data_IF_925058372937
#
_entry.id   IF_925058372937
#
_cell.length_a   1.000
_cell.length_b   1.000
_cell.length_c   1.000
_cell.angle_alpha   90.00
_cell.angle_beta   90.00
_cell.angle_gamma   90.00
#
_symmetry.space_group_name_H-M   'P 1'
#
loop_
_entity.id
_entity.type
_entity.pdbx_description
1 polymer ?
#
# COMPACT_ATOMS: atom_id res chain seq x y z
N UNK A 1 -36.88 16.97 -6.45
CA UNK A 1 -35.42 17.90 -6.01
C UNK A 1 -34.35 16.88 -6.31
N UNK A 2 -34.06 17.40 -7.67
CA UNK A 2 -32.70 16.49 -8.33
C UNK A 2 -31.83 16.86 -7.21
N UNK A 3 -31.31 15.91 -6.24
CA UNK A 3 -29.97 15.55 -5.71
C UNK A 3 -28.67 15.39 -6.84
N UNK A 4 -28.53 16.71 -7.50
CA UNK A 4 -26.88 16.38 -7.95
C UNK A 4 -25.44 16.41 -6.97
N UNK A 5 -25.39 15.24 -6.78
CA UNK A 5 -24.38 14.55 -5.99
C UNK A 5 -23.15 15.42 -6.96
N UNK A 6 -22.29 16.02 -5.94
CA UNK A 6 -21.30 16.94 -6.20
C UNK A 6 -20.07 15.41 -7.08
N UNK A 7 -20.05 15.83 -8.51
CA UNK A 7 -19.05 14.80 -9.44
C UNK A 7 -17.54 14.04 -8.63
N UNK A 8 -16.99 14.77 -7.89
CA UNK A 8 -16.00 15.04 -6.55
C UNK A 8 -16.62 13.88 -5.50
N UNK A 9 -17.34 14.19 -5.10
CA UNK A 9 -17.76 13.56 -3.85
C UNK A 9 -18.22 11.91 -4.63
N UNK A 10 -19.00 11.76 -5.28
CA UNK A 10 -19.13 10.36 -5.94
C UNK A 10 -18.34 9.63 -6.49
N UNK A 11 -16.83 10.40 -6.92
CA UNK A 11 -16.05 9.46 -7.24
C UNK A 11 -15.28 8.88 -6.01
N UNK A 12 -15.08 10.23 -5.04
CA UNK A 12 -14.58 9.42 -3.92
C UNK A 12 -15.10 8.37 -3.28
N UNK A 13 -17.05 8.43 -3.20
CA UNK A 13 -17.34 7.32 -2.51
C UNK A 13 -17.09 5.81 -3.23
N UNK A 14 -16.85 6.11 -4.68
CA UNK A 14 -16.78 4.56 -5.50
C UNK A 14 -15.16 4.30 -4.91
N UNK A 15 -14.23 4.88 -5.09
CA UNK A 15 -13.24 4.78 -4.69
C UNK A 15 -12.85 4.22 -3.18
N UNK A 16 -13.56 4.93 -2.29
CA UNK A 16 -13.59 4.30 -1.00
C UNK A 16 -13.52 2.62 -0.61
N UNK A 17 -14.53 1.72 -1.66
CA UNK A 17 -14.57 0.43 -1.28
C UNK A 17 -12.86 -0.16 -1.69
N UNK A 18 -12.89 0.19 -2.74
CA UNK A 18 -11.46 -0.14 -4.23
C UNK A 18 -9.91 0.04 -2.95
N UNK A 19 -10.27 1.13 -2.32
CA UNK A 19 -9.36 1.26 -1.27
C UNK A 19 -9.00 0.57 -0.43
N UNK A 20 -9.78 0.27 0.62
CA UNK A 20 -10.31 -0.36 1.71
C UNK A 20 -10.28 -1.96 1.19
N UNK A 21 -10.32 -2.43 0.22
CA UNK A 21 -9.90 -3.59 -0.28
C UNK A 21 -8.65 -3.98 -0.28
N UNK A 22 -7.95 -3.00 -1.30
CA UNK A 22 -6.41 -3.10 -1.49
C UNK A 22 -6.03 -2.54 -0.18
N UNK A 23 -6.17 -1.94 0.60
CA UNK A 23 -4.90 -2.27 1.95
C UNK A 23 -5.70 -3.46 2.62
N UNK A 24 -6.85 -3.91 2.59
CA UNK A 24 -6.99 -5.59 3.43
C UNK A 24 -6.63 -6.76 2.79
N UNK A 25 -6.24 -6.57 1.78
CA UNK A 25 -5.52 -7.76 0.87
C UNK A 25 -4.18 -7.48 1.39
N UNK A 26 -3.70 -6.27 1.32
CA UNK A 26 -2.18 -5.99 1.40
C UNK A 26 -1.73 -6.51 2.73
N UNK A 27 -2.29 -6.20 3.73
CA UNK A 27 -2.22 -6.54 5.06
C UNK A 27 -2.68 -7.95 5.57
N UNK A 28 -3.48 -8.49 4.91
CA UNK A 28 -3.81 -10.01 4.83
C UNK A 28 -2.59 -10.85 4.32
N UNK A 29 -1.99 -10.49 3.46
CA UNK A 29 -0.87 -11.39 3.06
C UNK A 29 0.16 -11.07 3.83
N UNK A 30 0.89 -9.98 4.50
CA UNK A 30 1.33 -9.57 5.33
C UNK A 30 1.53 -11.19 6.58
N UNK A 31 -0.29 -10.83 6.93
CA UNK A 31 -0.36 -12.19 8.07
C UNK A 31 -0.55 -13.32 7.52
N UNK A 32 -0.83 -13.67 6.28
CA UNK A 32 -0.22 -15.11 5.96
C UNK A 32 0.52 -15.64 5.74
N UNK A 33 1.34 -14.35 5.14
CA UNK A 33 2.98 -15.36 4.87
C UNK A 33 3.54 -15.65 6.22
N UNK A 34 3.07 -14.33 7.44
CA UNK A 34 3.89 -15.10 8.62
C UNK A 34 3.16 -15.97 9.66
N UNK A 35 1.61 -16.16 9.65
CA UNK A 35 1.51 -16.91 9.84
C UNK A 35 2.30 -18.63 8.86
N UNK A 36 2.47 -18.91 7.81
CA UNK A 36 2.96 -20.26 7.07
C UNK A 36 3.78 -20.13 7.35
N UNK A 37 4.77 -19.30 8.02
CA UNK A 37 6.27 -19.41 8.50
C UNK A 37 6.17 -19.63 9.96
N UNK A 38 5.21 -19.60 10.22
CA UNK A 38 5.43 -19.98 12.30
C UNK A 38 4.66 -18.68 13.15
N UNK A 39 4.60 -17.28 12.57
CA UNK A 39 4.29 -16.52 13.11
C UNK A 39 2.73 -16.54 13.73
N UNK A 40 1.99 -16.80 14.48
CA UNK A 40 0.29 -17.01 15.00
C UNK A 40 0.03 -15.55 15.40
N UNK A 41 1.18 -14.27 15.92
CA UNK A 41 0.51 -13.13 16.54
C UNK A 41 -0.60 -12.44 15.58
N UNK A 42 -0.89 -12.53 14.13
CA UNK A 42 -1.43 -11.67 13.64
C UNK A 42 -3.03 -12.65 13.62
N UNK A 43 -2.79 -13.71 13.53
CA UNK A 43 -3.77 -14.71 13.92
C UNK A 43 -4.82 -14.79 14.94
N UNK A 44 -3.66 -14.35 16.24
CA UNK A 44 -4.39 -14.79 17.60
C UNK A 44 -5.24 -12.96 17.83
N UNK A 45 -4.56 -12.07 17.28
CA UNK A 45 -4.93 -10.84 17.03
C UNK A 45 -6.69 -10.96 16.69
N UNK A 46 -6.96 -11.81 15.64
CA UNK A 46 -8.03 -11.56 14.86
C UNK A 46 -8.06 -10.99 13.54
N UNK A 47 -6.36 -10.84 13.22
CA UNK A 47 -5.64 -9.68 11.99
C UNK A 47 -5.36 -10.92 10.95
N UNK A 48 -5.58 -12.16 11.08
CA UNK A 48 -5.64 -12.78 9.31
C UNK A 48 -7.04 -12.95 9.07
N UNK A 49 -7.18 -11.97 8.26
CA UNK A 49 -8.63 -11.77 7.37
C UNK A 49 -8.90 -10.41 6.58
N UNK A 50 -9.19 -10.69 5.47
CA UNK A 50 -10.18 -10.07 4.69
C UNK A 50 -11.15 -8.78 4.64
N UNK A 51 -11.36 -8.79 6.26
CA UNK A 51 -11.82 -7.58 6.64
C UNK A 51 -11.63 -6.32 6.85
N UNK A 52 -12.11 -5.76 5.85
CA UNK A 52 -11.15 -4.10 6.14
C UNK A 52 -10.84 -3.22 7.26
N UNK A 53 -11.88 -3.11 7.88
CA UNK A 53 -12.25 -2.64 9.29
C UNK A 53 -11.82 -3.09 10.27
N UNK A 54 -10.57 -3.99 10.24
CA UNK A 54 -10.05 -4.81 11.34
C UNK A 54 -8.54 -3.98 10.68
N UNK A 55 -8.16 -3.59 9.71
CA UNK A 55 -7.00 -3.02 9.15
C UNK A 55 -6.65 -1.73 9.43
N UNK A 56 -7.92 -0.78 9.73
CA UNK A 56 -8.01 0.52 9.71
C UNK A 56 -7.96 0.81 11.48
N UNK A 57 -7.03 2.52 11.20
CA UNK A 57 -6.70 2.75 12.35
C UNK A 57 -7.38 4.43 12.71
N UNK A 58 -7.75 4.65 13.70
CA UNK A 58 -8.91 5.21 13.78
C UNK A 58 -8.39 6.90 13.30
N UNK A 59 -7.08 6.85 13.73
CA UNK A 59 -6.29 7.73 13.68
C UNK A 59 -5.67 8.79 11.89
N UNK A 60 -4.99 7.30 11.44
CA UNK A 60 -4.29 7.19 10.46
C UNK A 60 -5.44 6.90 8.96
N UNK A 61 -6.13 6.42 9.15
CA UNK A 61 -7.32 5.77 8.08
C UNK A 61 -8.55 6.52 8.28
N UNK A 62 -8.79 7.51 9.52
CA UNK A 62 -10.13 8.34 8.87
C UNK A 62 -9.83 9.79 9.31
N UNK A 63 -9.45 10.41 11.08
CA UNK A 63 -9.31 11.65 11.32
C UNK A 63 -8.31 12.51 10.43
N UNK A 64 -7.25 11.64 10.38
CA UNK A 64 -5.87 12.72 9.36
C UNK A 64 -6.67 12.90 8.45
N UNK A 65 -6.72 11.71 7.12
CA UNK A 65 -7.50 12.11 6.16
C UNK A 65 -8.81 12.83 5.87
N UNK A 66 -9.62 12.88 7.10
CA UNK A 66 -10.63 13.80 6.69
C UNK A 66 -9.63 15.16 7.08
N UNK A 67 -9.37 15.68 8.12
CA UNK A 67 -8.72 17.12 8.35
C UNK A 67 -7.80 16.95 6.82
N UNK A 68 -7.37 16.53 7.11
CA UNK A 68 -6.45 16.81 5.19
C UNK A 68 -7.44 17.39 3.92
N UNK A 69 -8.15 16.73 3.75
CA UNK A 69 -9.27 16.51 3.12
C UNK A 69 -9.78 18.09 3.09
N UNK A 70 -10.57 18.11 4.46
CA UNK A 70 -10.61 19.74 4.76
C UNK A 70 -9.91 20.96 4.58
N UNK A 71 -8.60 20.80 4.93
CA UNK A 71 -7.54 21.42 5.26
C UNK A 71 -7.21 22.20 3.43
N UNK A 72 -7.69 21.10 2.48
CA UNK A 72 -6.83 21.16 0.72
C UNK A 72 -5.51 20.71 0.94
N UNK A 73 -5.07 19.91 2.08
CA UNK A 73 -3.53 19.56 2.03
C UNK A 73 -3.66 18.36 1.38
N UNK A 74 -2.64 17.84 0.68
CA UNK A 74 -2.71 16.14 0.18
C UNK A 74 -2.92 15.03 1.41
N UNK A 75 -4.00 14.44 0.63
CA UNK A 75 -4.59 13.30 1.71
C UNK A 75 -3.15 12.58 2.26
N UNK A 76 -3.16 12.50 3.43
CA UNK A 76 -2.23 11.88 3.92
C UNK A 76 -2.62 10.26 4.77
N UNK A 77 -2.58 9.14 4.78
CA UNK A 77 -3.26 8.46 5.57
C UNK A 77 -2.37 7.07 5.65
N UNK A 78 -2.54 6.02 6.32
CA UNK A 78 -2.33 4.71 7.24
C UNK A 78 -2.85 4.29 7.44
N UNK A 79 -2.99 2.65 7.25
CA UNK A 79 -3.64 1.25 7.81
C UNK A 79 -3.30 1.17 9.11
N UNK A 80 -3.35 0.54 10.01
CA UNK A 80 -3.23 0.05 11.56
C UNK A 80 -2.12 -1.37 10.91
N UNK A 81 -1.08 -1.51 10.84
CA UNK A 81 -0.06 -2.00 10.73
C UNK A 81 -0.51 -3.89 11.03
N UNK A 82 -0.29 -4.97 10.26
CA UNK A 82 -0.21 -6.25 11.16
C UNK A 82 0.72 -6.26 11.98
N UNK A 83 0.21 -6.66 13.11
CA UNK A 83 1.54 -7.57 13.94
C UNK A 83 2.00 -8.61 13.52
N UNK A 84 3.47 -8.23 12.93
CA UNK A 84 4.29 -9.48 12.93
C UNK A 84 5.48 -9.85 13.96
N UNK A 85 5.70 -11.09 14.47
CA UNK A 85 6.77 -11.33 15.25
C UNK A 85 7.82 -12.22 14.90
N UNK A 86 9.12 -11.54 14.53
CA UNK A 86 10.35 -12.36 13.33
C UNK A 86 10.80 -13.31 14.21
N UNK A 87 10.86 -13.12 15.86
CA UNK A 87 11.10 -14.17 16.33
C UNK A 87 10.63 -15.73 16.14
N UNK A 88 9.03 -15.79 15.90
CA UNK A 88 8.35 -17.55 15.06
C UNK A 88 8.95 -17.80 14.48
N UNK A 89 9.43 -16.87 13.42
CA UNK A 89 9.98 -17.58 11.72
C UNK A 89 11.28 -18.44 11.86
N UNK A 90 10.98 -19.92 11.51
CA UNK A 90 11.47 -20.62 10.89
C UNK A 90 13.07 -20.37 10.64
N UNK A 91 12.71 -19.58 9.72
CA UNK A 91 13.99 -18.75 8.82
C UNK A 91 14.07 -17.63 8.68
N UNK A 92 14.75 -16.49 9.54
CA UNK A 92 13.98 -15.17 10.02
C UNK A 92 14.20 -14.28 8.90
N UNK A 93 15.56 -14.55 8.04
CA UNK A 93 16.30 -13.41 7.15
C UNK A 93 14.96 -13.78 5.98
N UNK A 94 15.27 -14.95 5.34
CA UNK A 94 14.53 -15.24 4.19
C UNK A 94 12.48 -15.17 4.30
N UNK A 95 12.09 -15.79 5.57
CA UNK A 95 11.38 -15.49 6.22
C UNK A 95 10.59 -14.24 6.19
N UNK A 96 11.23 -13.32 6.53
CA UNK A 96 10.70 -11.68 6.72
C UNK A 96 11.56 -10.96 5.90
N UNK A 97 11.75 -11.20 4.49
CA UNK A 97 12.21 -10.69 3.40
C UNK A 97 10.03 -11.29 2.58
N UNK A 98 9.95 -12.68 2.65
CA UNK A 98 9.06 -12.75 1.96
C UNK A 98 7.67 -12.26 2.46
N UNK A 99 7.99 -12.09 3.88
CA UNK A 99 6.43 -11.70 4.62
C UNK A 99 6.40 -10.15 4.25
N UNK A 100 7.41 -9.06 3.96
CA UNK A 100 7.54 -7.83 3.88
C UNK A 100 6.90 -7.87 2.38
N UNK A 101 7.90 -8.38 1.45
CA UNK A 101 7.30 -8.42 -0.05
C UNK A 101 5.97 -8.60 -0.42
N UNK A 102 5.07 -9.65 0.35
CA UNK A 102 3.99 -10.03 0.18
C UNK A 102 3.06 -9.36 -0.54
N UNK A 103 3.03 -8.11 1.14
CA UNK A 103 2.04 -7.00 0.64
C UNK A 103 1.99 -6.18 -0.53
N UNK A 104 3.15 -5.74 -0.93
CA UNK A 104 3.61 -4.86 -2.18
C UNK A 104 3.28 -6.38 -3.20
N UNK A 105 3.46 -7.38 -3.26
CA UNK A 105 3.12 -8.12 -4.69
C UNK A 105 1.82 -8.55 -4.58
N UNK A 106 0.92 -8.14 -3.58
CA UNK A 106 -0.25 -8.76 -3.43
C UNK A 106 -1.26 -7.68 -4.05
N UNK A 107 -1.22 -6.01 -4.08
CA UNK A 107 -0.91 -5.02 -4.65
C UNK A 107 -0.86 -5.34 -6.32
N UNK A 108 0.68 -5.17 -6.86
CA UNK A 108 0.68 -6.11 -8.29
C UNK A 108 -0.26 -6.84 -8.81
N UNK A 109 -0.90 -7.88 -8.05
CA UNK A 109 -1.47 -8.99 -8.37
C UNK A 109 -3.17 -8.50 -8.87
N UNK A 110 -3.36 -7.22 -7.70
CA UNK A 110 -4.71 -6.65 -7.66
C UNK A 110 -4.77 -5.47 -9.32
N UNK A 111 -3.13 -5.18 -9.18
CA UNK A 111 -3.32 -4.06 -10.48
C UNK A 111 -3.42 -4.76 -11.78
N UNK A 112 -3.00 -5.81 -12.35
CA UNK A 112 -2.61 -7.26 -12.76
C UNK A 112 -4.29 -7.40 -13.24
N UNK A 113 -5.47 -7.47 -12.22
CA UNK A 113 -6.69 -8.42 -12.22
C UNK A 113 -7.17 -6.77 -12.23
N UNK A 114 -7.20 -5.75 -12.16
CA UNK A 114 -7.96 -4.67 -12.49
C UNK A 114 -7.48 -4.44 -14.15
N UNK A 115 -6.32 -4.71 -14.26
CA UNK A 115 -5.63 -4.40 -15.71
C UNK A 115 -6.37 -5.04 -16.79
N UNK A 116 -6.82 -6.42 -16.43
CA UNK A 116 -7.28 -7.51 -17.35
C UNK A 116 -8.97 -7.20 -17.43
N UNK A 117 -9.37 -6.64 -16.50
CA UNK A 117 -10.75 -6.05 -16.60
C UNK A 117 -11.00 -5.08 -17.16
N UNK A 118 -9.88 -4.05 -17.38
CA UNK A 118 -9.70 -2.60 -18.04
C UNK A 118 -10.16 -3.28 -19.64
N UNK A 119 -9.22 -4.03 -19.85
CA UNK A 119 -9.06 -4.64 -21.11
C UNK A 119 -10.04 -5.37 -22.18
N UNK A 120 -11.08 -5.94 -21.30
CA UNK A 120 -12.09 -6.54 -21.46
C UNK A 120 -13.53 -5.23 -21.55
N UNK A 121 -13.26 -4.56 -20.84
CA UNK A 121 -14.66 -3.34 -21.01
C UNK A 121 -14.25 -2.58 -22.42
N UNK A 122 -15.44 -2.13 -23.52
CA UNK A 122 -15.33 -1.44 -24.75
C UNK A 122 -15.11 -0.02 -23.86
N UNK A 123 -14.11 0.35 -25.08
CA UNK A 123 -13.57 1.64 -24.52
C UNK A 123 -14.48 2.79 -24.68
N UNK A 124 -15.85 3.10 -24.95
CA UNK A 124 -16.73 4.18 -24.05
C UNK A 124 -17.83 3.52 -22.74
N UNK A 125 -17.12 2.77 -22.40
CA UNK A 125 -17.41 2.27 -21.05
C UNK A 125 -17.02 3.02 -19.41
N UNK A 126 -18.39 3.92 -19.04
CA UNK A 126 -17.78 4.39 -18.45
C UNK A 126 -17.20 3.75 -17.00
N UNK A 127 -17.74 2.55 -16.48
CA UNK A 127 -16.60 1.78 -15.68
C UNK A 127 -15.23 1.77 -15.88
N UNK A 128 -14.94 2.20 -17.10
CA UNK A 128 -13.44 2.53 -17.00
C UNK A 128 -12.97 3.68 -16.36
N UNK A 129 -13.55 4.63 -16.01
CA UNK A 129 -13.50 5.60 -14.95
C UNK A 129 -13.58 5.31 -13.78
N UNK A 130 -13.92 4.25 -13.03
CA UNK A 130 -14.03 3.92 -12.38
C UNK A 130 -12.97 2.54 -11.52
N UNK A 131 -12.40 1.86 -12.27
CA UNK A 131 -11.77 1.00 -12.58
C UNK A 131 -10.38 1.03 -12.49
N UNK A 132 -9.93 2.15 -13.17
CA UNK A 132 -8.92 3.13 -13.50
C UNK A 132 -7.81 3.42 -12.37
N UNK A 133 -8.78 4.46 -11.24
CA UNK A 133 -8.04 4.79 -10.05
C UNK A 133 -7.82 4.03 -9.12
N UNK A 134 -8.50 2.59 -8.90
CA UNK A 134 -8.13 1.13 -8.16
C UNK A 134 -6.89 0.78 -8.71
N UNK A 135 -6.49 0.83 -10.16
CA UNK A 135 -5.37 0.15 -10.55
C UNK A 135 -4.84 0.53 -10.16
N UNK A 136 -4.83 2.35 -10.85
CA UNK A 136 -3.13 2.98 -10.48
C UNK A 136 -2.80 2.76 -9.11
N UNK A 137 -3.96 3.23 -7.90
CA UNK A 137 -3.35 2.97 -6.79
C UNK A 137 -2.95 1.72 -6.00
N UNK A 138 -3.15 0.78 -6.68
CA UNK A 138 -2.54 -0.46 -6.59
C UNK A 138 -1.43 -0.52 -7.12
N UNK A 139 -0.80 -0.21 -8.36
CA UNK A 139 0.60 0.18 -8.97
C UNK A 139 1.55 1.41 -7.69
N UNK A 140 0.80 2.27 -7.21
CA UNK A 140 1.39 2.68 -6.55
C UNK A 140 1.79 2.36 -5.13
N UNK A 141 0.72 1.60 -4.63
CA UNK A 141 0.81 0.83 -3.45
C UNK A 141 1.89 -0.04 -3.51
N UNK A 142 1.92 -1.08 -4.66
CA UNK A 142 3.44 -1.92 -5.13
C UNK A 142 4.83 -1.08 -4.84
N UNK A 143 4.98 0.10 -5.40
CA UNK A 143 6.24 0.63 -5.77
C UNK A 143 6.42 1.45 -4.68
N UNK A 144 5.60 1.82 -4.12
CA UNK A 144 5.58 2.97 -2.77
C UNK A 144 6.05 2.26 -1.14
N UNK A 145 5.27 0.89 -1.07
CA UNK A 145 5.75 0.16 0.45
C UNK A 145 7.21 -0.31 -0.25
N UNK A 146 7.86 -0.41 -1.71
CA UNK A 146 9.17 -1.22 -2.37
C UNK A 146 10.04 -0.45 -1.40
N UNK A 147 9.62 1.12 -1.03
CA UNK A 147 10.41 2.16 -1.36
C UNK A 147 11.61 2.08 0.09
N UNK A 148 12.75 1.73 0.09
CA UNK A 148 13.66 1.13 1.38
C UNK A 148 13.61 2.17 2.80
N UNK A 149 12.65 2.87 2.81
CA UNK A 149 12.34 3.80 4.04
C UNK A 149 11.58 3.32 5.10
N UNK A 150 11.94 2.90 5.89
CA UNK A 150 10.83 2.88 7.72
C UNK A 150 9.71 4.04 7.70
N UNK A 151 8.84 3.21 7.62
CA UNK A 151 8.26 2.34 8.13
C UNK A 151 7.53 1.18 6.90
N UNK A 152 7.88 1.54 5.87
CA UNK A 152 7.62 0.85 4.40
C UNK A 152 7.88 -0.31 4.32
N UNK A 153 7.62 -1.20 3.74
CA UNK A 153 8.16 -2.80 3.70
C UNK A 153 9.07 -2.96 3.04
N UNK A 154 9.44 -2.07 2.06
CA UNK A 154 10.99 -2.48 1.08
C UNK A 154 12.29 -2.16 1.99
N UNK A 155 11.91 -1.50 3.16
CA UNK A 155 12.87 -0.95 4.70
C UNK A 155 13.40 -2.40 5.24
N UNK A 156 12.23 -3.25 5.46
CA UNK A 156 12.70 -4.92 6.03
C UNK A 156 13.53 -5.30 5.04
N UNK A 157 13.23 -5.56 4.18
CA UNK A 157 14.29 -6.23 2.64
C UNK A 157 15.63 -5.39 3.05
N UNK A 158 15.69 -3.90 2.89
CA UNK A 158 17.22 -3.20 3.38
C UNK A 158 17.85 -3.69 4.14
N UNK A 159 17.18 -4.06 5.16
CA UNK A 159 17.74 -4.16 6.63
C UNK A 159 18.32 -5.64 6.56
N UNK A 160 18.28 -6.55 5.50
CA UNK A 160 18.41 -7.48 5.62
C UNK A 160 19.65 -7.92 4.71
N UNK A 161 19.62 -6.75 3.74
CA UNK A 161 20.40 -6.65 2.77
C UNK A 161 21.99 -6.38 3.09
N UNK A 162 21.71 -5.12 3.97
CA UNK A 162 22.46 -4.26 3.97
C UNK A 162 24.40 -5.19 5.57
N UNK A 163 24.92 -4.72 5.32
CA UNK A 163 26.30 -5.46 5.73
C UNK A 163 26.36 -5.27 7.32
N UNK A 164 26.43 -5.58 8.23
CA UNK A 164 26.57 -5.70 9.51
C UNK A 164 26.57 -3.63 10.32
N UNK A 165 27.79 -3.65 9.25
CA UNK A 165 28.41 -2.64 9.86
C UNK A 165 27.68 -1.23 9.47
N UNK A 166 26.81 -1.34 8.66
CA UNK A 166 25.87 -0.50 7.96
C UNK A 166 24.13 -0.69 8.81
N UNK A 167 23.78 -1.29 9.54
CA UNK A 167 22.86 -1.25 10.33
C UNK A 167 22.01 -0.55 11.34
N UNK A 168 23.49 -0.29 12.06
CA UNK A 168 23.26 0.56 13.43
C UNK A 168 22.88 2.21 12.42
N UNK A 169 23.64 2.27 11.42
CA UNK A 169 23.40 3.79 10.62
C UNK A 169 21.99 3.49 10.39
N UNK A 170 21.48 2.86 9.57
CA UNK A 170 20.26 2.85 8.99
C UNK A 170 19.25 2.85 10.38
N UNK A 171 19.50 2.11 11.32
CA UNK A 171 18.43 2.02 12.57
C UNK A 171 18.52 3.68 12.65
N UNK A 172 19.61 3.79 13.06
CA UNK A 172 19.74 5.66 13.17
C UNK A 172 18.92 6.61 12.95
N UNK A 173 19.18 6.44 11.50
CA UNK A 173 17.94 7.07 10.62
C UNK A 173 16.80 7.11 10.37
N UNK A 174 16.35 5.66 10.58
CA UNK A 174 14.97 5.62 10.56
C UNK A 174 14.14 6.16 11.67
N UNK A 175 15.16 6.73 12.70
CA UNK A 175 14.11 7.41 13.26
C UNK A 175 13.44 9.19 12.58
N UNK A 176 14.18 9.43 11.76
CA UNK A 176 14.01 10.73 10.82
C UNK A 176 12.90 10.20 9.39
N UNK A 177 12.47 8.85 9.46
CA UNK A 177 12.08 8.13 8.27
C UNK A 177 11.05 8.95 7.22
N UNK A 178 10.08 9.96 8.38
CA UNK A 178 8.48 10.83 7.79
C UNK A 178 9.39 11.34 7.17
N UNK A 179 10.50 12.61 7.40
CA UNK A 179 11.42 13.64 7.41
C UNK A 179 12.14 13.15 5.89
N UNK A 180 12.91 11.77 6.07
CA UNK A 180 13.03 11.83 4.86
C UNK A 180 11.70 11.67 3.59
N UNK A 181 11.01 10.99 3.55
CA UNK A 181 9.71 10.69 3.08
C UNK A 181 9.16 11.73 2.40
N UNK A 182 9.04 12.48 3.35
CA UNK A 182 8.16 13.79 2.69
C UNK A 182 9.68 14.59 2.28
N UNK A 183 10.97 14.68 2.58
CA UNK A 183 11.63 15.13 1.56
C UNK A 183 11.77 14.62 0.16
N UNK A 184 11.70 13.31 -0.15
CA UNK A 184 11.73 12.87 -0.82
C UNK A 184 10.66 13.21 -1.93
N UNK A 185 9.19 13.17 -1.45
CA UNK A 185 7.77 13.51 -1.71
C UNK A 185 8.03 15.02 -2.52
N UNK A 186 8.45 15.42 -2.05
CA UNK A 186 8.75 16.96 -2.65
C UNK A 186 10.23 17.51 -3.66
N UNK A 187 10.92 16.23 -3.40
CA UNK A 187 12.13 16.45 -4.41
C UNK A 187 11.93 16.38 -5.34
N UNK A 188 12.76 16.73 -6.73
CA UNK A 188 12.50 16.36 -8.35
C UNK A 188 12.39 14.91 -8.61
N UNK A 189 13.44 13.91 -7.81
CA UNK A 189 12.53 12.36 -7.73
C UNK A 189 12.02 11.75 -7.59
N UNK A 190 10.76 12.55 -7.25
CA UNK A 190 9.24 11.89 -7.16
C UNK A 190 8.87 12.00 -8.61
N UNK A 191 9.37 12.92 -9.37
CA UNK A 191 9.03 13.04 -10.91
C UNK A 191 9.33 11.52 -11.25
N UNK A 192 10.25 11.09 -10.86
CA UNK A 192 11.10 9.33 -11.91
C UNK A 192 9.77 8.44 -11.36
N UNK A 193 9.89 8.83 -9.53
CA UNK A 193 8.97 7.01 -8.85
C UNK A 193 7.14 7.57 -9.68
N UNK A 194 6.60 8.53 -10.07
CA UNK A 194 5.42 8.93 -10.83
C UNK A 194 5.66 8.24 -12.35
N UNK A 195 7.07 8.62 -12.69
CA UNK A 195 7.01 7.92 -14.34
C UNK A 195 7.49 6.83 -14.18
N UNK A 196 7.61 6.27 -12.97
CA UNK A 196 7.42 4.25 -12.92
C UNK A 196 5.89 3.93 -12.94
N UNK A 197 5.42 4.75 -12.29
CA UNK A 197 4.00 4.32 -12.01
C UNK A 197 3.75 4.52 -13.08
N UNK A 198 3.16 5.25 -14.31
CA UNK A 198 2.80 5.53 -15.77
C UNK A 198 3.32 4.72 -16.67
N UNK A 199 4.87 4.24 -16.58
CA UNK A 199 5.18 3.08 -17.49
C UNK A 199 4.49 1.40 -16.75
N UNK A 200 4.39 1.64 -16.10
CA UNK A 200 3.83 0.32 -15.49
C UNK A 200 2.26 0.17 -16.06
N UNK A 201 1.62 1.25 -15.86
CA UNK A 201 0.39 1.33 -16.25
C UNK A 201 0.18 1.31 -17.65
N UNK A 202 0.87 2.19 -18.18
CA UNK A 202 0.88 1.90 -20.17
C UNK A 202 1.20 0.33 -20.08
N UNK A 203 2.05 -0.50 -19.45
CA UNK A 203 2.30 -1.33 -19.88
C UNK A 203 1.53 -2.41 -19.93
N UNK A 204 0.81 -2.57 -18.67
CA UNK A 204 -0.33 -3.60 -18.69
C UNK A 204 -2.01 -3.10 -18.75
N UNK A 205 -2.04 -1.70 -18.96
CA UNK A 205 -3.53 -1.07 -19.67
C UNK A 205 -3.05 0.13 -20.76
N UNK A 206 -3.02 -0.27 -21.96
CA UNK A 206 -3.31 0.80 -23.37
C UNK A 206 -4.67 0.78 -23.41
N UNK A 207 -4.84 2.34 -23.86
CA UNK A 207 -6.57 2.25 -23.71
C UNK A 207 -6.67 2.32 -25.43
#
# INVERSE_FOLDING_TARGET
>A
MDITINPRLFYIMVFIPFFLISLAVHEFSHAYFAYRFGDNTAKNEGRLTLNPLKHLDLFGSIIIPAISLLSGFAVIGWAKPVPVNHHNFKNPVRDDIIVSTAGPISNLMLAVLFSILLNYLPSESRLINYLYMPFIFNIFLFYFNLLPIPPLDGSHVLNHLLPPHLKPIFISISRYSLIILMLLIYSPLWKYFLSLIEWTSNLLFAP
#
